data_IF_109118113171
#
_entry.id   IF_109118113171
#
_cell.length_a   1.000
_cell.length_b   1.000
_cell.length_c   1.000
_cell.angle_alpha   90.00
_cell.angle_beta   90.00
_cell.angle_gamma   90.00
#
_symmetry.space_group_name_H-M   'P 1'
#
loop_
_entity.id
_entity.type
_entity.pdbx_description
1 polymer ?
#
# COMPACT_ATOMS: atom_id res chain seq x y z
N UNK A 1 -9.00 -16.67 -65.14
CA UNK A 1 -9.28 -16.41 -63.69
C UNK A 1 -8.86 -15.73 -62.59
N UNK A 2 -8.78 -13.99 -62.40
CA UNK A 2 -9.86 -13.28 -62.85
C UNK A 2 -11.47 -13.53 -62.04
N UNK A 3 -12.25 -12.53 -61.10
CA UNK A 3 -11.76 -11.01 -61.15
C UNK A 3 -12.29 -10.68 -59.75
N UNK A 4 -11.73 -9.75 -58.85
CA UNK A 4 -12.30 -8.48 -57.88
C UNK A 4 -13.49 -8.77 -57.13
N UNK A 5 -13.66 -7.97 -56.06
CA UNK A 5 -13.67 -6.50 -55.98
C UNK A 5 -13.25 -6.03 -54.49
N UNK A 6 -13.38 -4.68 -54.40
CA UNK A 6 -12.17 -3.85 -53.17
C UNK A 6 -12.69 -2.41 -52.95
N UNK A 7 -12.40 -1.97 -51.86
CA UNK A 7 -12.75 0.06 -51.60
C UNK A 7 -14.03 0.52 -51.52
N UNK A 8 -14.34 1.14 -50.33
CA UNK A 8 -13.63 2.30 -49.68
C UNK A 8 -13.51 1.88 -48.38
N UNK A 9 -12.75 2.84 -47.35
CA UNK A 9 -11.93 4.17 -47.32
C UNK A 9 -12.55 5.99 -47.25
N UNK A 10 -13.04 5.66 -45.95
CA UNK A 10 -12.87 7.44 -45.12
C UNK A 10 -13.41 7.16 -44.03
N UNK A 11 -13.13 8.01 -42.86
CA UNK A 11 -12.44 9.63 -43.05
C UNK A 11 -12.54 10.21 -41.88
N UNK A 12 -11.56 10.80 -41.62
CA UNK A 12 -11.37 11.39 -40.15
C UNK A 12 -12.55 12.67 -39.84
N UNK A 13 -12.54 12.64 -38.52
CA UNK A 13 -13.69 13.87 -37.71
C UNK A 13 -12.77 14.25 -36.41
N UNK A 14 -12.12 15.25 -36.54
CA UNK A 14 -11.72 16.10 -35.09
C UNK A 14 -13.21 16.87 -34.83
N UNK A 15 -13.86 16.73 -33.68
CA UNK A 15 -14.80 17.20 -33.03
C UNK A 15 -14.63 17.57 -31.87
N UNK A 16 -15.14 18.94 -30.94
CA UNK A 16 -14.74 19.59 -29.82
C UNK A 16 -16.16 19.44 -29.42
N UNK A 17 -16.42 19.36 -27.87
CA UNK A 17 -17.42 19.24 -27.14
C UNK A 17 -17.99 20.25 -27.36
N UNK A 18 -19.41 21.18 -27.57
CA UNK A 18 -19.69 22.05 -27.57
C UNK A 18 -21.32 21.70 -26.12
N UNK A 19 -21.31 22.22 -25.45
CA UNK A 19 -22.44 22.50 -23.98
C UNK A 19 -23.26 23.17 -24.56
N UNK A 20 -24.51 23.43 -25.28
CA UNK A 20 -25.45 24.58 -25.47
C UNK A 20 -25.93 25.15 -24.22
N UNK A 21 -26.03 27.31 -24.08
CA UNK A 21 -26.16 27.57 -23.23
C UNK A 21 -27.33 28.44 -23.24
N UNK A 22 -28.62 28.67 -23.06
CA UNK A 22 -29.29 29.42 -23.64
C UNK A 22 -30.67 29.55 -22.41
N UNK A 23 -31.00 30.16 -21.44
CA UNK A 23 -32.18 31.24 -21.46
C UNK A 23 -33.51 30.79 -21.78
N UNK A 24 -34.38 32.29 -20.93
CA UNK A 24 -34.50 33.71 -21.13
C UNK A 24 -35.85 33.70 -19.62
N UNK A 25 -35.26 35.58 -19.34
CA UNK A 25 -36.51 35.99 -18.76
C UNK A 25 -36.82 36.18 -17.71
N UNK A 26 -37.51 36.62 -16.53
CA UNK A 26 -37.44 38.33 -16.57
C UNK A 26 -37.32 38.78 -15.39
N UNK A 27 -37.64 40.28 -15.01
CA UNK A 27 -37.33 41.75 -15.27
C UNK A 27 -36.21 42.80 -14.94
N UNK A 28 -36.03 43.95 -14.86
CA UNK A 28 -37.56 45.26 -14.91
C UNK A 28 -35.93 46.51 -15.16
N UNK A 29 -36.40 47.80 -15.94
CA UNK A 29 -35.09 48.69 -16.08
C UNK A 29 -35.36 50.05 -15.13
N UNK A 30 -34.90 50.57 -15.18
CA UNK A 30 -34.17 52.14 -15.38
C UNK A 30 -33.70 52.70 -14.33
N UNK A 31 -32.64 53.20 -14.39
CA UNK A 31 -32.04 54.43 -13.44
C UNK A 31 -30.83 54.89 -13.54
N UNK A 32 -30.60 56.34 -14.96
CA UNK A 32 -29.07 56.58 -14.66
C UNK A 32 -28.92 58.24 -14.06
N UNK A 33 -27.46 58.60 -14.03
CA UNK A 33 -26.62 57.52 -13.97
C UNK A 33 -25.57 58.56 -12.89
N UNK A 34 -24.33 57.83 -12.38
CA UNK A 34 -23.10 58.43 -12.53
C UNK A 34 -22.50 57.92 -10.43
N UNK A 35 -22.25 56.97 -10.21
CA UNK A 35 -21.06 56.48 -9.71
C UNK A 35 -20.49 55.15 -10.08
N UNK A 36 -19.58 55.07 -9.84
CA UNK A 36 -18.31 53.72 -9.76
C UNK A 36 -18.68 53.25 -8.20
N UNK A 37 -19.29 51.96 -8.43
CA UNK A 37 -19.51 51.44 -7.33
C UNK A 37 -18.43 51.21 -6.26
N UNK A 38 -18.11 51.52 -5.07
CA UNK A 38 -17.22 51.54 -4.49
C UNK A 38 -16.94 49.43 -4.17
N UNK A 39 -16.06 48.87 -4.20
CA UNK A 39 -15.79 47.45 -4.05
C UNK A 39 -16.17 47.48 -2.58
N UNK A 40 -16.91 46.74 -2.25
CA UNK A 40 -17.37 46.49 -0.43
C UNK A 40 -15.82 45.10 -0.28
N UNK A 41 -15.74 45.40 1.03
CA UNK A 41 -14.24 44.47 1.49
C UNK A 41 -14.74 43.59 0.85
N UNK A 42 -14.47 41.99 1.04
CA UNK A 42 -14.66 40.69 0.95
C UNK A 42 -15.21 40.43 2.36
N UNK A 43 -15.84 39.24 2.70
CA UNK A 43 -16.69 38.71 4.08
C UNK A 43 -15.05 38.41 4.80
N UNK A 44 -14.69 38.60 6.03
CA UNK A 44 -13.40 37.81 6.87
C UNK A 44 -13.61 36.32 6.61
N UNK A 45 -12.75 35.46 6.42
CA UNK A 45 -12.37 34.24 6.45
C UNK A 45 -12.77 33.66 7.37
N UNK A 46 -13.54 32.35 7.08
CA UNK A 46 -14.15 31.69 8.24
C UNK A 46 -13.04 31.71 9.31
N UNK A 47 -13.21 30.90 10.46
CA UNK A 47 -12.37 30.61 11.96
C UNK A 47 -11.69 29.50 11.17
N UNK A 48 -10.31 29.04 11.53
CA UNK A 48 -10.17 27.70 11.74
C UNK A 48 -10.80 26.74 11.84
N UNK A 49 -10.60 25.42 11.74
CA UNK A 49 -11.18 24.33 12.38
C UNK A 49 -10.52 24.22 13.90
N UNK A 50 -11.56 24.02 14.69
CA UNK A 50 -10.94 24.00 16.28
C UNK A 50 -10.17 22.56 16.20
N UNK A 51 -8.70 22.65 16.49
CA UNK A 51 -8.10 21.84 16.91
C UNK A 51 -8.56 20.59 17.47
N UNK A 52 -9.03 19.78 17.13
CA UNK A 52 -9.26 18.61 18.49
C UNK A 52 -8.18 18.09 19.21
N UNK A 53 -7.87 17.87 20.53
CA UNK A 53 -6.93 18.12 21.09
C UNK A 53 -6.40 16.55 21.07
N UNK A 54 -4.89 16.03 20.93
CA UNK A 54 -5.00 14.19 20.95
C UNK A 54 -5.43 13.86 21.54
N UNK A 55 -6.55 12.78 21.29
CA UNK A 55 -6.62 12.09 22.49
C UNK A 55 -5.64 11.07 23.04
N UNK A 56 -5.85 11.43 24.68
CA UNK A 56 -4.49 10.69 25.19
C UNK A 56 -4.92 8.93 24.82
N UNK A 57 -4.02 8.73 23.94
CA UNK A 57 -3.68 7.06 23.74
C UNK A 57 -3.81 6.41 25.46
N UNK A 58 -3.67 5.36 25.33
CA UNK A 58 -4.63 4.60 26.64
C UNK A 58 -2.90 3.86 27.16
N UNK A 59 -2.03 4.96 27.66
CA UNK A 59 -0.47 4.19 28.63
C UNK A 59 -0.58 2.61 28.88
N UNK A 60 -0.51 1.70 27.74
CA UNK A 60 -0.14 0.73 28.10
C UNK A 60 1.26 0.43 28.02
N UNK A 61 1.39 0.16 29.75
CA UNK A 61 3.17 0.15 29.98
C UNK A 61 3.82 -0.87 29.43
N UNK A 62 5.20 -0.67 28.99
CA UNK A 62 5.37 -1.09 28.61
C UNK A 62 5.56 -2.69 29.01
N UNK A 63 5.29 -3.39 28.27
CA UNK A 63 5.44 -5.06 28.61
C UNK A 63 6.58 -5.39 28.43
N UNK A 64 7.19 -6.50 29.73
CA UNK A 64 8.73 -7.32 29.60
C UNK A 64 8.88 -7.26 27.95
N UNK A 65 9.93 -6.47 27.95
CA UNK A 65 10.83 -6.62 27.04
C UNK A 65 11.26 -8.31 26.28
N UNK A 66 10.60 -8.51 24.83
CA UNK A 66 10.82 -9.79 24.86
C UNK A 66 12.16 -10.19 24.55
N UNK A 67 12.78 -11.11 25.40
CA UNK A 67 14.08 -11.89 25.56
C UNK A 67 14.53 -13.14 24.10
N UNK A 68 14.75 -12.66 23.24
CA UNK A 68 14.66 -13.28 21.76
C UNK A 68 15.09 -12.07 20.69
N UNK A 69 14.76 -13.31 19.48
CA UNK A 69 14.61 -12.02 18.53
C UNK A 69 13.40 -11.97 18.16
N UNK A 70 13.30 -10.80 17.38
CA UNK A 70 12.37 -9.63 17.37
C UNK A 70 11.94 -9.14 16.13
N UNK A 71 10.79 -8.41 15.65
CA UNK A 71 9.79 -7.93 14.51
C UNK A 71 8.65 -6.95 14.61
N UNK A 72 8.92 -5.93 13.95
CA UNK A 72 7.59 -5.46 14.24
C UNK A 72 6.26 -5.76 13.79
N UNK A 73 5.08 -5.70 14.17
CA UNK A 73 4.11 -6.95 14.17
C UNK A 73 3.56 -6.09 12.82
N UNK A 74 3.07 -7.24 12.08
CA UNK A 74 2.46 -6.99 10.57
C UNK A 74 3.09 -6.55 9.14
N UNK A 75 4.77 -6.19 10.08
CA UNK A 75 5.57 -5.98 8.78
C UNK A 75 5.46 -6.94 8.31
N UNK A 76 6.35 -7.42 7.04
CA UNK A 76 6.96 -8.28 6.07
C UNK A 76 8.40 -8.41 5.59
N UNK A 77 8.99 -9.09 6.08
CA UNK A 77 10.54 -8.91 5.93
C UNK A 77 11.52 -9.92 5.07
N UNK A 78 13.04 -9.91 4.29
CA UNK A 78 13.69 -10.81 3.92
C UNK A 78 13.97 -11.26 4.73
N UNK A 79 14.34 -13.07 5.20
CA UNK A 79 15.30 -13.06 6.00
C UNK A 79 16.38 -12.46 6.21
N UNK A 80 17.06 -12.31 5.33
CA UNK A 80 18.52 -11.13 5.24
C UNK A 80 18.15 -9.73 6.20
N UNK A 81 17.19 -9.18 6.34
CA UNK A 81 16.51 -7.99 7.25
C UNK A 81 16.15 -8.42 8.40
N UNK A 82 16.07 -9.77 8.90
CA UNK A 82 15.72 -9.94 10.16
C UNK A 82 16.83 -10.85 10.96
N UNK A 83 18.08 -11.11 9.77
CA UNK A 83 19.35 -11.55 10.76
C UNK A 83 19.73 -10.18 11.01
N UNK A 84 19.75 -9.36 10.41
CA UNK A 84 20.53 -7.74 10.59
C UNK A 84 20.36 -7.05 11.68
N UNK A 85 18.43 -7.32 12.28
CA UNK A 85 18.03 -6.77 13.63
C UNK A 85 18.92 -6.34 14.19
N UNK A 86 18.92 -5.57 15.64
CA UNK A 86 19.01 -5.59 16.51
C UNK A 86 19.14 -6.64 17.53
N UNK A 87 17.65 -7.41 17.65
CA UNK A 87 17.18 -8.68 17.86
C UNK A 87 17.66 -9.77 17.22
N UNK A 88 18.89 -10.29 16.59
CA UNK A 88 18.80 -10.84 15.19
C UNK A 88 18.25 -12.09 15.21
N UNK A 89 17.65 -12.49 13.93
CA UNK A 89 17.25 -14.17 13.76
C UNK A 89 18.02 -14.60 13.09
N UNK A 90 18.14 -16.09 13.87
CA UNK A 90 19.72 -17.20 13.24
C UNK A 90 18.41 -17.88 12.45
N UNK A 91 19.61 -18.51 11.55
CA UNK A 91 18.95 -19.69 10.60
C UNK A 91 18.40 -20.88 11.00
N UNK A 92 18.47 -21.29 12.10
CA UNK A 92 17.66 -22.50 12.65
C UNK A 92 16.13 -21.81 12.57
N UNK A 93 16.11 -20.72 13.06
CA UNK A 93 14.66 -19.97 14.04
C UNK A 93 13.82 -19.97 12.49
N UNK A 94 14.44 -19.11 11.30
CA UNK A 94 13.98 -18.95 10.33
C UNK A 94 13.80 -20.10 9.15
N UNK A 95 14.82 -21.37 9.65
CA UNK A 95 14.32 -22.64 9.22
C UNK A 95 13.07 -23.48 9.56
N UNK A 96 13.01 -23.27 10.74
CA UNK A 96 11.46 -23.57 11.99
C UNK A 96 11.04 -23.09 11.80
N UNK A 97 10.53 -21.66 11.20
CA UNK A 97 9.72 -20.47 10.85
C UNK A 97 9.03 -20.94 9.32
N UNK A 98 10.00 -20.98 8.53
CA UNK A 98 9.47 -21.75 7.21
C UNK A 98 8.94 -22.98 7.11
N UNK A 99 9.02 -23.95 7.69
CA UNK A 99 8.63 -25.33 7.65
C UNK A 99 7.63 -25.77 8.47
N UNK A 100 7.21 -25.20 9.83
CA UNK A 100 6.39 -24.67 10.80
C UNK A 100 4.81 -23.88 10.29
N UNK A 101 5.02 -23.26 8.79
CA UNK A 101 4.79 -21.98 8.49
C UNK A 101 2.94 -23.20 7.82
N UNK A 102 1.80 -22.97 7.74
CA UNK A 102 0.96 -23.97 7.13
C UNK A 102 0.81 -24.40 5.58
N UNK A 103 1.00 -25.41 5.06
CA UNK A 103 1.11 -26.15 3.56
C UNK A 103 2.43 -25.21 3.02
N UNK A 104 3.58 -24.82 3.77
CA UNK A 104 5.09 -24.35 3.33
C UNK A 104 6.15 -26.23 3.03
N UNK A 105 6.10 -25.88 1.54
CA UNK A 105 7.52 -27.17 1.69
C UNK A 105 8.19 -27.51 1.82
N UNK A 106 8.24 -27.94 2.80
CA UNK A 106 9.76 -28.76 3.44
C UNK A 106 9.45 -30.43 3.15
N UNK A 107 10.58 -30.63 2.14
CA UNK A 107 10.33 -32.06 2.68
C UNK A 107 11.37 -32.25 3.54
N UNK A 108 11.60 -33.21 4.46
CA UNK A 108 12.29 -33.32 5.03
C UNK A 108 12.86 -32.59 5.90
N UNK A 109 11.89 -31.74 6.41
CA UNK A 109 12.40 -30.50 7.37
C UNK A 109 12.96 -29.64 7.00
N UNK A 110 13.47 -29.64 5.75
CA UNK A 110 14.18 -28.55 4.74
C UNK A 110 13.14 -27.79 4.13
N UNK A 111 13.65 -26.33 4.19
CA UNK A 111 12.83 -25.32 3.18
C UNK A 111 13.50 -26.21 1.86
N UNK A 112 12.95 -25.69 1.03
CA UNK A 112 12.20 -26.23 -0.57
C UNK A 112 13.46 -24.83 -1.74
N UNK A 113 13.02 -23.73 -0.67
CA UNK A 113 13.90 -22.69 -1.33
C UNK A 113 15.22 -22.21 -0.21
N UNK A 114 15.66 -21.24 -0.87
CA UNK A 114 17.01 -20.55 -0.33
C UNK A 114 16.24 -19.92 1.03
N UNK A 115 16.00 -20.45 2.51
CA UNK A 115 15.42 -19.37 3.39
C UNK A 115 16.16 -17.96 3.72
N UNK A 116 17.34 -17.87 3.30
CA UNK A 116 17.55 -16.32 3.01
C UNK A 116 17.54 -15.34 2.65
N UNK A 117 16.55 -16.02 1.71
CA UNK A 117 16.41 -15.15 0.56
C UNK A 117 14.19 -15.19 0.29
N UNK A 118 13.56 -15.68 1.24
CA UNK A 118 12.31 -16.26 1.67
C UNK A 118 11.98 -14.53 2.57
N UNK A 119 10.98 -14.31 1.85
CA UNK A 119 9.69 -13.14 2.83
C UNK A 119 9.22 -14.01 3.86
N UNK A 120 9.40 -13.47 5.21
CA UNK A 120 8.40 -13.69 6.39
C UNK A 120 7.56 -12.61 6.79
N UNK A 121 6.45 -12.65 7.25
CA UNK A 121 5.72 -11.99 8.02
C UNK A 121 5.64 -11.67 9.39
N UNK A 122 5.39 -10.86 10.27
CA UNK A 122 6.13 -10.94 11.97
C UNK A 122 4.15 -11.47 12.10
N UNK A 123 4.22 -11.89 13.06
CA UNK A 123 2.91 -12.32 13.45
C UNK A 123 2.63 -11.46 14.88
N UNK A 124 1.14 -11.11 14.82
CA UNK A 124 0.72 -10.51 16.28
C UNK A 124 -0.36 -11.30 17.20
N UNK A 125 0.01 -11.85 18.30
CA UNK A 125 -0.93 -12.36 19.67
C UNK A 125 -2.04 -11.14 19.51
N UNK A 126 -1.68 -9.88 19.45
CA UNK A 126 -2.69 -9.07 20.21
C UNK A 126 -2.88 -7.93 18.92
N UNK A 127 -3.99 -7.07 18.96
CA UNK A 127 -4.50 -6.36 17.76
C UNK A 127 -3.42 -4.97 17.91
N UNK A 128 -3.12 -3.85 19.41
CA UNK A 128 -1.98 -2.95 19.54
C UNK A 128 -0.70 -3.30 20.08
N UNK A 129 -0.09 -4.54 19.37
CA UNK A 129 1.50 -5.64 19.23
C UNK A 129 2.05 -4.61 18.69
N UNK A 130 3.07 -4.41 19.31
CA UNK A 130 4.61 -3.20 18.19
C UNK A 130 5.44 -4.51 17.75
N UNK A 131 5.92 -5.34 18.86
CA UNK A 131 6.90 -5.98 18.08
C UNK A 131 6.08 -7.78 18.35
N UNK A 132 6.44 -8.40 17.34
CA UNK A 132 6.38 -10.18 17.18
C UNK A 132 7.16 -11.16 18.10
N UNK A 133 7.26 -11.98 18.26
CA UNK A 133 8.46 -12.89 18.16
C UNK A 133 7.75 -14.49 17.74
N UNK A 134 7.02 -14.39 16.82
CA UNK A 134 6.72 -15.41 16.04
C UNK A 134 6.31 -14.87 14.69
N UNK A 135 7.22 -15.62 13.60
CA UNK A 135 7.60 -15.24 12.12
C UNK A 135 6.01 -16.62 11.30
N UNK A 136 5.93 -16.36 9.99
CA UNK A 136 4.92 -17.19 9.13
C UNK A 136 5.56 -16.63 8.02
N UNK A 137 6.33 -17.49 7.35
CA UNK A 137 6.50 -17.63 5.52
C UNK A 137 5.54 -17.00 5.16
N UNK A 138 5.50 -16.15 4.10
CA UNK A 138 4.65 -15.65 3.22
C UNK A 138 5.20 -15.89 1.95
N UNK A 139 6.17 -16.64 1.61
CA UNK A 139 7.16 -17.05 0.58
C UNK A 139 8.82 -17.12 0.60
N UNK A 140 8.60 -18.48 -0.24
CA UNK A 140 9.86 -18.63 -0.49
C UNK A 140 10.10 -18.18 -2.16
N UNK A 141 11.77 -17.71 -2.38
CA UNK A 141 12.25 -16.82 -2.93
C UNK A 141 13.20 -17.09 -3.88
N UNK A 142 13.57 -17.07 -5.10
CA UNK A 142 15.18 -17.00 -5.50
C UNK A 142 15.88 -16.22 -5.09
N UNK A 143 15.08 -14.70 -4.80
CA UNK A 143 15.76 -13.18 -4.21
C UNK A 143 14.87 -12.22 -3.77
N UNK A 144 14.76 -11.61 -2.63
CA UNK A 144 14.09 -11.28 -1.80
C UNK A 144 14.39 -9.72 -2.02
N UNK A 145 13.74 -8.53 -2.21
CA UNK A 145 13.79 -7.47 -2.27
C UNK A 145 13.46 -6.61 -1.37
N UNK A 146 14.71 -6.16 -0.46
CA UNK A 146 14.27 -5.31 0.31
C UNK A 146 14.62 -3.42 -0.44
N UNK A 147 13.67 -3.08 -1.20
CA UNK A 147 13.76 -1.41 -1.38
C UNK A 147 13.01 -0.80 -1.36
N UNK A 148 12.55 0.41 -1.29
CA UNK A 148 12.10 1.61 -1.17
C UNK A 148 10.54 1.86 -1.95
N UNK A 149 9.71 2.68 -2.14
CA UNK A 149 9.76 3.36 -0.85
C UNK A 149 9.53 2.39 0.75
N UNK A 150 8.52 1.51 0.48
CA UNK A 150 8.04 0.98 1.70
C UNK A 150 9.19 -0.10 2.61
N UNK A 151 10.29 -0.48 1.88
CA UNK A 151 11.03 -1.27 2.42
C UNK A 151 10.61 -2.59 3.62
N UNK A 152 9.24 -3.27 2.74
CA UNK A 152 9.08 -4.02 2.77
C UNK A 152 9.37 -5.24 1.90
N UNK A 153 9.32 -6.70 2.76
CA UNK A 153 9.83 -7.64 1.92
C UNK A 153 9.28 -8.15 1.00
N UNK A 154 9.26 -8.69 -0.08
CA UNK A 154 8.99 -8.95 -1.67
C UNK A 154 9.64 -9.73 -2.57
N UNK A 155 9.27 -10.69 -2.97
CA UNK A 155 10.14 -11.40 -4.25
C UNK A 155 10.53 -10.51 -5.26
N UNK A 156 10.85 -10.92 -5.73
CA UNK A 156 11.93 -9.95 -7.36
C UNK A 156 10.47 -11.48 -8.16
N UNK A 157 10.98 -12.73 -8.00
CA UNK A 157 10.18 -13.36 -9.25
C UNK A 157 8.47 -14.26 -8.47
N UNK A 158 7.43 -14.14 -9.10
CA UNK A 158 6.74 -15.10 -8.76
C UNK A 158 6.77 -15.89 -7.47
N UNK A 159 6.23 -16.35 -6.46
CA UNK A 159 6.23 -17.07 -5.49
C UNK A 159 6.23 -18.14 -5.76
N UNK A 160 7.41 -18.82 -5.06
CA UNK A 160 6.87 -20.59 -5.40
C UNK A 160 6.30 -21.41 -4.74
N UNK A 161 5.25 -21.92 -5.14
CA UNK A 161 4.04 -22.25 -4.54
C UNK A 161 4.14 -23.05 -3.73
N UNK A 162 3.36 -23.14 -2.82
CA UNK A 162 2.83 -23.79 -1.28
C UNK A 162 2.57 -25.19 -2.40
N UNK A 163 3.86 -26.11 -2.34
CA UNK A 163 3.45 -27.51 -3.40
C UNK A 163 2.29 -28.39 -2.66
N UNK A 164 1.47 -28.32 -2.59
CA UNK A 164 0.42 -29.11 -2.13
C UNK A 164 0.41 -30.90 -2.48
N UNK A 165 0.54 -31.76 -1.52
CA UNK A 165 0.77 -32.96 -1.88
C UNK A 165 -0.15 -33.91 -1.10
#
# INVERSE_FOLDING_TARGET
MQIWHAIPFALLVLGKPQTPASAQNSSTPSAPPGAPPVPSPPPPPPPPPATSSPVPSPSKSPGPEPKGATCECGYTYCASVLKAMNTPWTDKQLTEAYCSTPNASCPNDKPWTNVQNAVFICLCKEADQKVGTDLDLMCGCDKCLNVGPDFRGRCETPCYPASHK
#
